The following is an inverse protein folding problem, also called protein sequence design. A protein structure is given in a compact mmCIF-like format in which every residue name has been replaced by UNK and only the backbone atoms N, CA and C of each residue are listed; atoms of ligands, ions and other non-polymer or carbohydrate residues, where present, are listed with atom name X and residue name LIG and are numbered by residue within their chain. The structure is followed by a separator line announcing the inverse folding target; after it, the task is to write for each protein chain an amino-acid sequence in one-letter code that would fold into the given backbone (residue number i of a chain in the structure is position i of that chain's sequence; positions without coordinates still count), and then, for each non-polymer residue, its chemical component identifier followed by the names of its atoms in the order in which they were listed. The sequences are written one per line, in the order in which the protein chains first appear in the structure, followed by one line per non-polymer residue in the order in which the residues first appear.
data_IF_774593549783
#
_entry.id   IF_774593549783
#
_cell.length_a   1.000
_cell.length_b   1.000
_cell.length_c   1.000
_cell.angle_alpha   90.00
_cell.angle_beta   90.00
_cell.angle_gamma   90.00
#
_symmetry.space_group_name_H-M   'P 1'
#
loop_
_entity.id
_entity.type
_entity.pdbx_description
1 polymer ?
#
# COMPACT_ATOMS: atom_id res chain seq x y z
N UNK A 1 35.15 -0.01 -8.32
CA UNK A 1 35.92 -1.08 -7.27
C UNK A 1 35.69 -0.47 -5.78
N UNK A 2 34.13 0.11 -5.09
CA UNK A 2 34.11 0.13 -3.61
C UNK A 2 33.49 -0.10 -2.96
N UNK A 3 31.90 -0.88 -3.59
CA UNK A 3 30.51 -1.32 -2.84
C UNK A 3 30.94 -2.45 -1.58
N UNK A 4 31.86 -3.55 -2.35
CA UNK A 4 31.94 -4.70 -1.14
C UNK A 4 32.75 -4.21 0.01
N UNK A 5 33.71 -3.58 -0.71
CA UNK A 5 34.78 -3.03 0.80
C UNK A 5 34.04 -2.49 1.60
N UNK A 6 33.05 -1.79 1.58
CA UNK A 6 32.50 -0.87 2.69
C UNK A 6 31.54 -1.82 3.59
N UNK A 7 31.11 -3.17 3.14
CA UNK A 7 29.91 -4.20 3.08
C UNK A 7 31.44 -5.07 4.39
N UNK A 8 32.36 -5.21 4.07
CA UNK A 8 33.35 -5.75 4.44
C UNK A 8 34.12 -5.01 5.73
N UNK A 9 33.54 -3.49 6.14
CA UNK A 9 34.22 -2.69 7.16
C UNK A 9 33.67 -2.90 8.36
N UNK A 10 32.86 -3.84 8.44
CA UNK A 10 32.04 -4.85 9.40
C UNK A 10 32.67 -6.15 9.27
N UNK A 11 33.25 -7.19 10.00
CA UNK A 11 33.19 -8.51 9.52
C UNK A 11 31.75 -9.19 9.05
N UNK A 12 31.42 -9.98 8.31
CA UNK A 12 29.99 -10.06 7.58
C UNK A 12 29.89 -11.14 8.57
N UNK A 13 31.15 -11.80 9.47
CA UNK A 13 30.77 -13.08 10.67
C UNK A 13 30.13 -11.89 11.59
N UNK A 14 30.22 -11.00 11.75
CA UNK A 14 29.51 -9.96 12.91
C UNK A 14 28.02 -9.69 12.66
N UNK A 15 27.93 -9.55 11.50
CA UNK A 15 26.82 -9.27 10.89
C UNK A 15 25.84 -10.45 10.65
N UNK A 16 26.05 -11.50 10.37
CA UNK A 16 25.59 -12.80 10.50
C UNK A 16 24.78 -13.29 12.35
N UNK A 17 26.02 -13.07 13.32
CA UNK A 17 25.67 -12.99 14.35
C UNK A 17 24.56 -12.23 15.15
N UNK A 18 25.04 -11.02 14.61
CA UNK A 18 23.76 -9.65 15.27
C UNK A 18 22.61 -10.74 14.81
N UNK A 19 22.33 -10.51 13.59
CA UNK A 19 21.27 -11.23 12.53
C UNK A 19 20.69 -12.50 12.87
N UNK A 20 21.70 -13.09 13.46
CA UNK A 20 21.20 -14.55 14.45
C UNK A 20 20.76 -13.83 15.50
N UNK A 21 21.21 -13.25 16.61
CA UNK A 21 21.24 -13.50 17.59
C UNK A 21 19.48 -12.09 17.93
N UNK A 22 19.61 -11.10 16.83
CA UNK A 22 17.83 -10.72 16.55
C UNK A 22 17.17 -11.33 16.04
N UNK A 23 17.13 -11.83 15.61
CA UNK A 23 15.67 -13.37 14.63
C UNK A 23 15.99 -14.23 15.89
N UNK A 24 16.54 -14.66 16.65
CA UNK A 24 16.35 -15.82 18.01
C UNK A 24 15.50 -14.50 18.81
N UNK A 25 15.89 -13.31 19.32
CA UNK A 25 15.39 -12.93 20.27
C UNK A 25 13.90 -12.20 19.83
N UNK A 26 13.45 -11.84 18.40
CA UNK A 26 12.36 -11.89 17.77
C UNK A 26 11.47 -12.47 17.81
N UNK A 27 12.02 -13.83 17.49
CA UNK A 27 11.45 -15.02 17.72
C UNK A 27 10.59 -15.55 19.44
N UNK A 28 11.10 -15.08 20.42
CA UNK A 28 11.53 -15.24 21.26
C UNK A 28 10.06 -14.26 22.03
N UNK A 29 10.25 -13.35 21.34
CA UNK A 29 9.76 -11.88 21.58
C UNK A 29 7.90 -12.81 20.97
N UNK A 30 8.15 -13.23 19.93
CA UNK A 30 6.74 -13.88 19.37
C UNK A 30 6.10 -14.88 19.75
N UNK A 31 7.15 -16.23 20.50
CA UNK A 31 6.66 -17.34 21.40
C UNK A 31 6.13 -16.55 22.72
N UNK A 32 6.65 -15.52 23.78
CA UNK A 32 6.19 -15.10 24.58
C UNK A 32 5.07 -14.08 24.48
N UNK A 33 4.51 -13.80 23.77
CA UNK A 33 3.31 -13.28 23.10
C UNK A 33 2.43 -14.05 22.62
N UNK A 34 2.32 -15.43 22.30
CA UNK A 34 1.87 -16.63 22.03
C UNK A 34 1.26 -16.03 20.41
N UNK A 35 2.22 -15.20 19.27
CA UNK A 35 1.95 -14.78 18.60
C UNK A 35 2.84 -15.95 17.34
N UNK A 36 2.18 -16.19 16.55
CA UNK A 36 2.62 -17.39 15.69
C UNK A 36 3.34 -16.18 13.90
N UNK A 37 4.46 -16.88 14.07
CA UNK A 37 4.78 -16.18 12.61
C UNK A 37 3.77 -15.92 11.49
N UNK A 38 2.79 -16.66 11.15
CA UNK A 38 1.46 -16.86 10.43
C UNK A 38 0.79 -15.78 11.13
N UNK A 39 0.51 -15.76 11.92
CA UNK A 39 -0.18 -14.24 12.66
C UNK A 39 0.09 -13.30 11.64
N UNK A 40 1.59 -12.97 11.91
CA UNK A 40 1.66 -11.20 11.22
C UNK A 40 1.64 -11.11 9.69
N UNK A 41 1.73 -12.41 8.79
CA UNK A 41 1.68 -12.65 7.33
C UNK A 41 -0.13 -12.35 7.48
N UNK A 42 -1.13 -12.91 8.27
CA UNK A 42 -2.06 -13.37 7.91
C UNK A 42 -2.82 -11.50 8.52
N UNK A 43 -2.13 -11.27 9.56
CA UNK A 43 -2.48 -9.65 9.37
C UNK A 43 -2.66 -8.38 8.67
N UNK A 44 -1.04 -8.75 7.89
CA UNK A 44 -1.07 -8.43 6.77
C UNK A 44 -2.29 -8.34 5.23
N UNK A 45 -2.16 -9.55 5.63
CA UNK A 45 -3.08 -10.41 4.05
C UNK A 45 -4.77 -9.32 4.57
N UNK A 46 -4.98 -9.45 5.87
CA UNK A 46 -6.09 -8.95 6.21
C UNK A 46 -6.35 -7.47 5.89
N UNK A 47 -5.38 -6.91 6.55
CA UNK A 47 -5.32 -5.51 6.12
C UNK A 47 -5.83 -5.06 4.89
N UNK A 48 -4.70 -5.54 3.76
CA UNK A 48 -4.84 -4.93 2.38
C UNK A 48 -6.02 -5.53 1.62
N UNK A 49 -6.74 -6.58 2.38
CA UNK A 49 -8.42 -6.86 1.89
C UNK A 49 -8.97 -6.11 2.64
N UNK A 50 -9.06 -5.93 3.75
CA UNK A 50 -10.12 -4.99 4.35
C UNK A 50 -10.05 -3.33 3.75
N UNK A 51 -8.67 -3.17 3.39
CA UNK A 51 -8.49 -1.35 2.86
C UNK A 51 -9.24 -1.96 1.47
N UNK A 52 -9.02 -2.87 0.62
CA UNK A 52 -9.55 -3.25 -0.37
C UNK A 52 -11.06 -2.92 -0.34
N UNK A 53 -11.85 -3.85 -0.08
CA UNK A 53 -12.73 -3.81 0.74
C UNK A 53 -13.28 -2.76 1.15
N UNK A 54 -12.92 -1.39 2.09
CA UNK A 54 -13.33 -0.61 2.25
C UNK A 54 -13.51 0.93 1.06
N UNK A 55 -11.97 0.71 0.58
CA UNK A 55 -11.70 1.59 -0.84
C UNK A 55 -12.94 1.32 -1.76
N UNK A 56 -13.01 0.35 -1.79
CA UNK A 56 -14.24 -0.27 -3.40
C UNK A 56 -15.74 1.06 -2.93
N UNK A 57 -15.89 0.44 -1.93
CA UNK A 57 -17.29 1.05 -0.89
C UNK A 57 -16.78 2.54 -1.26
N UNK A 58 -15.68 2.98 -0.82
CA UNK A 58 -15.57 4.74 -0.90
C UNK A 58 -15.42 5.48 -2.60
N UNK A 59 -15.22 4.26 -3.39
CA UNK A 59 -15.36 4.45 -4.75
C UNK A 59 -16.34 4.57 -5.86
N UNK A 60 -17.58 3.77 -5.36
CA UNK A 60 -18.58 3.67 -5.89
C UNK A 60 -19.21 4.72 -5.61
N UNK A 61 -19.28 5.34 -4.32
CA UNK A 61 -19.82 6.82 -3.97
C UNK A 61 -19.50 7.99 -4.65
N UNK A 62 -18.11 7.53 -4.99
CA UNK A 62 -17.33 8.92 -5.45
C UNK A 62 -17.18 8.61 -6.78
N UNK A 63 -17.42 7.92 -8.06
CA UNK A 63 -18.09 7.65 -8.98
C UNK A 63 -19.77 8.31 -9.18
N UNK A 64 -19.93 8.04 -7.91
CA UNK A 64 -21.68 8.80 -8.22
C UNK A 64 -21.40 10.12 -8.74
N UNK A 65 -21.19 10.67 -7.85
CA UNK A 65 -21.05 12.09 -7.45
C UNK A 65 -20.18 12.63 -9.12
N UNK A 66 -19.38 12.02 -10.01
CA UNK A 66 -18.80 11.77 -10.85
C UNK A 66 -19.78 11.87 -12.08
N UNK A 67 -20.20 10.85 -11.84
CA UNK A 67 -21.66 10.89 -13.02
C UNK A 67 -22.63 11.75 -12.98
N UNK A 68 -23.09 12.05 -11.64
CA UNK A 68 -24.07 13.02 -11.03
C UNK A 68 -23.55 14.33 -12.02
N UNK A 69 -22.38 15.04 -11.62
CA UNK A 69 -21.96 15.94 -12.31
C UNK A 69 -21.66 15.68 -13.94
N UNK A 70 -21.46 14.89 -14.11
CA UNK A 70 -21.21 14.88 -15.76
C UNK A 70 -22.67 14.74 -16.61
N UNK A 71 -23.72 13.86 -16.00
CA UNK A 71 -25.14 14.57 -16.66
C UNK A 71 -25.48 15.44 -16.55
N UNK A 72 -24.51 16.66 -15.97
CA UNK A 72 -25.55 17.91 -15.71
C UNK A 72 -24.64 18.82 -17.01
N UNK A 73 -22.96 18.52 -16.42
CA UNK A 73 -21.79 19.74 -16.97
C UNK A 73 -21.76 19.08 -19.04
N UNK A 74 -21.82 17.56 -19.01
CA UNK A 74 -21.43 17.34 -20.76
C UNK A 74 -22.52 18.04 -21.71
N UNK A 75 -23.82 17.85 -20.85
CA UNK A 75 -25.30 18.45 -21.76
C UNK A 75 -25.11 19.90 -21.80
N UNK A 76 -24.82 20.76 -21.16
CA UNK A 76 -24.10 21.66 -20.90
C UNK A 76 -22.59 22.15 -21.65
N UNK A 77 -22.03 21.44 -21.97
CA UNK A 77 -21.13 21.75 -22.75
C UNK A 77 -21.15 21.38 -23.95
N UNK A 78 -22.27 20.43 -24.71
CA UNK A 78 -22.37 20.11 -25.60
C UNK A 78 -23.46 21.46 -26.85
N UNK A 79 -23.77 22.14 -25.71
CA UNK A 79 -25.38 23.09 -25.91
C UNK A 79 -24.36 24.09 -26.38
N UNK A 80 -23.30 24.74 -25.05
CA UNK A 80 -22.04 25.54 -25.45
C UNK A 80 -21.55 25.91 -26.63
N UNK A 81 -20.94 24.40 -26.79
CA UNK A 81 -19.90 23.91 -28.08
C UNK A 81 -20.80 23.81 -29.42
N UNK A 82 -22.26 23.79 -29.71
CA UNK A 82 -22.93 23.91 -30.66
C UNK A 82 -23.29 25.16 -31.23
N UNK A 83 -23.34 26.08 -29.87
CA UNK A 83 -24.03 27.64 -29.87
C UNK A 83 -22.23 28.34 -30.68
N UNK A 84 -21.10 28.22 -29.93
CA UNK A 84 -20.10 28.42 -30.33
C UNK A 84 -19.59 28.33 -32.02
N UNK A 85 -20.22 27.59 -32.74
CA UNK A 85 -19.63 26.67 -33.65
C UNK A 85 -20.66 27.48 -35.13
N UNK A 86 -21.37 28.30 -34.79
CA UNK A 86 -22.17 29.35 -35.47
C UNK A 86 -21.72 31.02 -35.98
N UNK A 87 -20.64 31.06 -35.35
CA UNK A 87 -19.52 32.25 -35.58
C UNK A 87 -18.28 31.98 -36.26
#
# INVERSE_FOLDING_TARGET
MSALTRILGDSPLRVILKLLVVSFLVGLVMNAFGWSPMDVFYGIQKFFIDLWNLGFHAMDRFLGYIMLGAAIVVPAFVLLRIANYRK
#
